data_IF_467786145445
#
_entry.id   IF_467786145445
#
_cell.length_a   1.000
_cell.length_b   1.000
_cell.length_c   1.000
_cell.angle_alpha   90.00
_cell.angle_beta   90.00
_cell.angle_gamma   90.00
#
_symmetry.space_group_name_H-M   'P 1'
#
loop_
_entity.id
_entity.type
_entity.pdbx_description
1 polymer ?
#
# COMPACT_ATOMS: atom_id res chain seq x y z
N UNK A 1 11.64 16.81 3.74
CA UNK A 1 10.37 16.12 3.42
C UNK A 1 11.73 14.52 3.90
N UNK A 2 10.19 13.51 4.30
CA UNK A 2 10.89 12.32 4.86
C UNK A 2 10.86 11.51 3.41
N UNK A 3 11.79 10.60 3.28
CA UNK A 3 11.59 10.06 1.95
C UNK A 3 10.48 8.06 2.59
N UNK A 4 10.18 8.05 1.76
CA UNK A 4 9.26 6.27 1.57
C UNK A 4 11.02 5.32 1.92
N UNK A 5 10.58 4.03 2.27
CA UNK A 5 10.69 3.02 2.25
C UNK A 5 11.50 2.88 1.73
N UNK A 6 12.00 1.29 0.85
CA UNK A 6 11.96 0.57 -0.04
C UNK A 6 10.80 0.03 -0.39
N UNK A 7 10.43 -0.78 1.22
CA UNK A 7 9.23 -1.55 0.81
C UNK A 7 8.21 -0.35 0.70
N UNK A 8 8.02 0.58 1.28
CA UNK A 8 6.66 1.25 0.94
C UNK A 8 6.99 1.78 -0.37
N UNK A 9 8.08 1.96 -0.96
CA UNK A 9 8.06 2.23 -2.37
C UNK A 9 7.34 1.63 -2.99
N UNK A 10 8.19 -0.06 -3.26
CA UNK A 10 7.48 -1.28 -3.92
C UNK A 10 5.76 -1.17 -3.97
N UNK A 11 5.28 -1.41 -2.66
CA UNK A 11 3.71 -1.49 -2.10
C UNK A 11 2.84 -0.51 -2.88
N UNK A 12 3.64 1.06 -2.76
CA UNK A 12 2.79 1.84 -3.37
C UNK A 12 3.05 1.84 -4.72
N UNK A 13 3.97 1.53 -5.38
CA UNK A 13 3.96 0.91 -7.08
C UNK A 13 2.81 0.27 -7.24
N UNK A 14 3.20 -1.04 -7.07
CA UNK A 14 1.77 -2.40 -6.59
C UNK A 14 0.42 -1.60 -7.15
N UNK A 15 0.31 -1.38 -5.59
CA UNK A 15 -0.79 -0.59 -5.62
C UNK A 15 -1.74 0.44 -6.41
N UNK A 16 -0.48 1.48 -7.16
CA UNK A 16 -1.45 2.12 -8.62
C UNK A 16 -1.30 1.22 -9.41
N UNK A 17 -0.66 -0.20 -9.99
CA UNK A 17 -0.47 -0.69 -10.96
C UNK A 17 -1.54 -1.59 -10.67
N UNK A 18 -2.36 -2.06 -9.10
CA UNK A 18 -3.22 -3.30 -8.92
C UNK A 18 -4.95 -2.08 -9.33
N UNK A 19 -5.47 -2.61 -10.93
CA UNK A 19 -6.80 -2.39 -10.98
C UNK A 19 -7.94 -3.11 -10.30
N UNK A 20 -7.28 -4.27 -9.75
CA UNK A 20 -8.42 -5.15 -8.88
C UNK A 20 -8.45 -4.07 -7.21
N UNK A 21 -7.77 -3.61 -6.48
CA UNK A 21 -7.76 -2.83 -5.37
C UNK A 21 -8.43 -4.09 -4.23
N UNK A 22 -7.79 -4.84 -4.44
CA UNK A 22 -8.44 -6.27 -3.61
C UNK A 22 -7.87 -7.08 -2.74
N UNK A 23 -6.56 -6.37 -2.69
CA UNK A 23 -5.35 -6.89 -1.86
C UNK A 23 -5.09 -6.18 -0.52
N UNK A 24 -4.60 -7.05 0.29
CA UNK A 24 -3.91 -6.48 2.02
C UNK A 24 -2.43 -6.30 1.48
N UNK A 25 -1.89 -5.21 1.90
CA UNK A 25 -0.25 -5.34 2.30
C UNK A 25 0.04 -6.78 2.37
N UNK A 26 0.12 -7.27 3.49
CA UNK A 26 0.60 -8.43 3.63
C UNK A 26 0.43 -9.83 2.68
N UNK A 27 -0.65 -9.68 1.57
CA UNK A 27 -0.99 -10.68 0.56
C UNK A 27 0.02 -10.01 -0.79
N UNK A 28 0.11 -8.74 -0.62
CA UNK A 28 1.13 -8.27 -1.60
C UNK A 28 2.40 -8.55 -1.33
N UNK A 29 2.99 -8.79 -0.20
CA UNK A 29 4.68 -8.98 0.27
C UNK A 29 4.82 -10.48 -0.07
N UNK A 30 3.27 -11.33 -0.22
CA UNK A 30 4.14 -12.98 -0.12
C UNK A 30 4.04 -12.72 -1.73
N UNK A 31 2.93 -12.21 -2.57
CA UNK A 31 3.11 -12.07 -3.98
C UNK A 31 4.46 -11.42 -4.89
N UNK A 32 4.91 -10.63 -4.04
CA UNK A 32 6.05 -10.13 -3.81
C UNK A 32 7.64 -10.76 -3.66
N UNK A 33 7.62 -11.62 -2.88
CA UNK A 33 8.54 -12.26 -2.28
C UNK A 33 9.32 -11.36 -1.15
N UNK A 34 8.48 -10.56 -0.73
CA UNK A 34 9.14 -9.39 0.62
C UNK A 34 9.43 -9.67 1.52
N UNK A 35 10.27 -9.40 2.33
CA UNK A 35 10.85 -9.87 3.96
C UNK A 35 9.43 -9.64 4.52
N UNK A 36 9.02 -10.31 4.93
CA UNK A 36 7.30 -9.88 6.16
C UNK A 36 7.55 -9.07 7.14
N UNK A 37 8.70 -8.73 7.65
CA UNK A 37 9.46 -8.15 9.00
C UNK A 37 8.38 -6.68 8.57
N UNK A 38 8.29 -6.14 7.77
CA UNK A 38 7.86 -4.29 7.79
C UNK A 38 6.77 -4.20 7.42
N UNK A 39 5.72 -4.83 7.26
CA UNK A 39 4.46 -5.23 6.60
C UNK A 39 3.48 -4.10 7.29
N UNK A 40 3.64 -3.50 8.47
CA UNK A 40 2.80 -2.86 9.30
C UNK A 40 3.25 -1.62 9.68
N UNK A 41 4.70 -1.72 9.23
CA UNK A 41 5.40 -0.41 9.10
C UNK A 41 5.25 0.44 7.70
N UNK A 42 5.38 -0.39 6.86
CA UNK A 42 4.89 -0.19 5.43
C UNK A 42 3.17 0.29 5.33
N UNK A 43 2.53 -0.46 5.80
CA UNK A 43 1.24 -0.11 5.88
C UNK A 43 0.75 1.64 6.05
N UNK A 44 1.91 1.43 8.00
CA UNK A 44 1.30 2.99 8.40
C UNK A 44 2.15 4.06 8.13
N UNK A 45 3.18 3.85 6.74
CA UNK A 45 4.11 4.75 6.56
C UNK A 45 3.13 5.60 5.57
N UNK A 46 2.62 4.53 4.50
CA UNK A 46 1.75 5.30 3.87
C UNK A 46 0.36 5.43 3.60
N UNK A 47 -0.35 4.99 4.56
CA UNK A 47 -1.87 5.55 5.34
C UNK A 47 -1.12 6.89 6.20
N UNK A 48 -0.38 7.07 6.79
CA UNK A 48 0.23 8.45 7.44
C UNK A 48 0.21 9.69 6.63
N UNK A 49 0.90 9.13 5.90
CA UNK A 49 1.34 10.23 4.59
C UNK A 49 0.08 10.10 3.34
N UNK A 50 -1.24 9.93 3.31
CA UNK A 50 -2.68 9.58 2.80
C UNK A 50 -2.56 9.10 1.46
N UNK A 51 -1.36 8.38 1.01
CA UNK A 51 -0.87 7.79 -0.27
C UNK A 51 -2.07 6.88 -0.19
N UNK A 52 -2.50 5.81 0.44
CA UNK A 52 -3.47 4.94 0.51
C UNK A 52 -4.58 5.03 1.24
N UNK A 53 -5.90 4.29 0.91
CA UNK A 53 -6.93 4.11 1.77
C UNK A 53 -6.64 2.66 2.08
N UNK A 54 -7.20 2.44 3.71
CA UNK A 54 -7.34 0.77 4.10
C UNK A 54 -9.05 1.00 4.62
N UNK A 55 -9.86 0.27 3.30
CA UNK A 55 -11.00 -0.23 3.91
C UNK A 55 -11.48 -1.92 4.08
N UNK A 56 -12.21 -1.80 4.99
CA UNK A 56 -12.78 -2.93 5.82
C UNK A 56 -13.60 -3.62 4.78
N UNK A 57 -13.68 -4.76 4.35
CA UNK A 57 -14.31 -5.90 3.58
C UNK A 57 -15.42 -6.59 4.32
N UNK A 58 -16.41 -6.84 3.61
CA UNK A 58 -16.89 -8.12 4.01
C UNK A 58 -16.08 -9.12 4.89
N UNK A 59 -16.42 -9.85 6.22
CA UNK A 59 -15.68 -10.65 7.15
C UNK A 59 -14.08 -10.16 7.96
N UNK A 60 -14.07 -9.00 7.76
CA UNK A 60 -13.27 -8.57 8.53
C UNK A 60 -12.15 -8.50 7.69
N UNK A 61 -11.74 -8.96 6.54
CA UNK A 61 -10.75 -8.36 5.71
C UNK A 61 -10.63 -6.59 4.91
N UNK A 62 -8.59 -6.52 5.55
CA UNK A 62 -8.69 -5.37 4.90
C UNK A 62 -8.05 -5.83 3.65
N UNK A 63 -8.55 -4.39 2.96
CA UNK A 63 -8.37 -3.86 1.46
C UNK A 63 -7.14 -2.89 1.55
N UNK A 64 -6.29 -2.42 0.54
CA UNK A 64 -5.31 -1.40 0.35
C UNK A 64 -5.89 -1.00 -0.77
N UNK A 65 -5.94 0.02 -1.26
CA UNK A 65 -6.13 1.15 -2.43
C UNK A 65 -5.26 2.35 -2.74
N UNK A 66 -4.67 2.63 -3.31
CA UNK A 66 -3.95 3.80 -3.49
C UNK A 66 -5.07 5.22 -3.47
N UNK A 67 -4.99 6.16 -3.00
CA UNK A 67 -5.77 7.21 -2.95
C UNK A 67 -5.66 8.50 -3.77
N UNK A 68 -6.63 9.47 -4.07
CA UNK A 68 -6.55 10.37 -5.16
C UNK A 68 -5.60 10.92 -5.10
N UNK A 69 -5.12 11.07 -3.93
CA UNK A 69 -3.47 11.74 -3.20
C UNK A 69 -2.46 11.54 -3.67
N UNK A 70 -2.45 9.86 -3.39
CA UNK A 70 -1.35 9.33 -3.66
C UNK A 70 -1.71 9.16 -5.54
N UNK A 71 -2.21 8.89 -6.22
CA UNK A 71 -2.30 8.90 -7.50
C UNK A 71 -2.10 10.67 -8.35
N UNK A 72 -2.24 11.22 -7.18
CA UNK A 72 -1.35 12.74 -7.87
C UNK A 72 -0.18 12.86 -7.36
N UNK A 73 0.43 11.94 -6.79
CA UNK A 73 1.76 12.07 -6.07
C UNK A 73 2.63 11.48 -7.20
N UNK A 74 2.01 10.00 -7.49
CA UNK A 74 2.20 9.43 -8.43
C UNK A 74 2.62 9.76 -9.75
N UNK A 75 2.10 10.55 -10.49
CA UNK A 75 2.10 11.37 -11.68
C UNK A 75 2.70 12.71 -11.88
N UNK A 76 3.52 13.24 -10.41
CA UNK A 76 3.92 14.97 -10.70
C UNK A 76 5.41 13.91 -11.05
#
# INVERSE_FOLDING_TARGET
MKRLSNNATVIFRYLYQDTTHDLAIPEIYKKLELLSGDEKEVEYELSSLGLIQVENGSNNNLFHKISEYGKRVYES
#
